data_IF_905456039086
#
_entry.id   IF_905456039086
#
_cell.length_a   1.000
_cell.length_b   1.000
_cell.length_c   1.000
_cell.angle_alpha   90.00
_cell.angle_beta   90.00
_cell.angle_gamma   90.00
#
_symmetry.space_group_name_H-M   'P 1'
#
loop_
_entity.id
_entity.type
_entity.pdbx_description
1 polymer ?
#
# COMPACT_ATOMS: atom_id res chain seq x y z
N UNK A 1 73.60 45.52 5.36
CA UNK A 1 73.08 44.36 4.35
C UNK A 1 71.84 44.22 4.93
N UNK A 2 70.71 44.13 4.20
CA UNK A 2 68.85 44.14 4.79
C UNK A 2 68.54 43.05 4.05
N UNK A 3 68.36 42.43 5.39
CA UNK A 3 67.29 41.07 5.52
C UNK A 3 66.77 40.91 4.96
N UNK A 4 66.20 40.04 3.58
CA UNK A 4 64.56 40.64 3.14
C UNK A 4 63.83 39.00 3.83
N UNK A 5 62.78 39.41 4.42
CA UNK A 5 62.20 38.26 5.55
C UNK A 5 61.10 38.03 4.18
N UNK A 6 61.11 36.43 3.76
CA UNK A 6 59.92 36.33 2.76
C UNK A 6 58.78 36.34 3.55
N UNK A 7 57.48 36.61 2.93
CA UNK A 7 56.26 36.04 3.97
C UNK A 7 55.63 34.85 3.16
N UNK A 8 54.87 34.20 4.42
CA UNK A 8 54.33 33.06 4.84
C UNK A 8 53.26 33.11 3.82
N UNK A 9 52.71 32.80 2.48
CA UNK A 9 51.83 33.24 1.94
C UNK A 9 51.14 31.96 1.65
N UNK A 10 51.65 30.45 2.03
CA UNK A 10 51.39 29.45 1.66
C UNK A 10 50.53 28.68 2.50
N UNK A 11 50.70 28.98 4.03
CA UNK A 11 49.72 28.34 4.98
C UNK A 11 48.23 29.16 4.94
N UNK A 12 47.78 30.23 4.39
CA UNK A 12 46.63 31.20 4.48
C UNK A 12 45.66 30.14 3.44
N UNK A 13 45.98 29.68 2.03
CA UNK A 13 45.40 28.80 1.56
C UNK A 13 45.28 27.64 2.05
N UNK A 14 45.63 26.93 2.08
CA UNK A 14 45.73 25.71 2.40
C UNK A 14 44.61 25.06 3.79
N UNK A 15 45.06 26.25 4.42
CA UNK A 15 44.17 26.13 5.90
C UNK A 15 42.47 26.74 5.68
N UNK A 16 42.14 27.39 4.55
CA UNK A 16 40.77 27.58 3.81
C UNK A 16 40.50 26.83 2.98
N UNK A 17 41.49 25.60 2.20
CA UNK A 17 40.80 24.83 1.43
C UNK A 17 40.62 23.32 2.81
N UNK A 18 41.04 23.40 3.57
CA UNK A 18 40.66 22.06 4.36
C UNK A 18 39.42 22.26 5.34
N UNK A 19 39.14 23.50 5.53
CA UNK A 19 38.02 23.99 6.39
C UNK A 19 36.73 23.61 5.02
N UNK A 20 36.84 24.09 3.67
CA UNK A 20 35.95 24.00 2.97
C UNK A 20 35.71 22.71 2.31
N UNK A 21 36.71 21.76 3.02
CA UNK A 21 36.39 20.11 2.49
C UNK A 21 35.78 19.89 3.80
N UNK A 22 35.90 20.29 4.64
CA UNK A 22 35.10 19.52 6.13
C UNK A 22 33.91 20.68 6.08
N UNK A 23 33.71 20.90 5.91
CA UNK A 23 32.11 21.83 6.08
C UNK A 23 31.50 21.29 4.67
N UNK A 24 31.90 21.35 3.49
CA UNK A 24 31.08 20.52 2.36
C UNK A 24 31.27 19.04 2.59
N UNK A 25 31.72 18.31 3.70
CA UNK A 25 31.99 16.94 3.72
C UNK A 25 30.63 16.70 4.67
N UNK A 26 30.63 17.73 5.48
CA UNK A 26 29.52 17.59 6.72
C UNK A 26 28.20 17.98 6.31
N UNK A 27 27.89 19.12 5.25
CA UNK A 27 26.64 19.50 4.29
C UNK A 27 26.30 17.77 3.69
N UNK A 28 27.60 17.69 3.10
CA UNK A 28 26.87 15.86 2.26
C UNK A 28 26.30 15.00 3.23
N UNK A 29 27.27 14.71 4.54
CA UNK A 29 26.58 13.78 5.46
C UNK A 29 25.06 14.38 5.91
N UNK A 30 25.04 15.69 6.15
CA UNK A 30 23.81 16.40 6.77
C UNK A 30 22.09 16.26 5.61
N UNK A 31 23.41 16.13 4.12
CA UNK A 31 22.52 15.82 3.14
C UNK A 31 21.98 14.47 3.04
N UNK A 32 22.67 13.37 3.27
CA UNK A 32 22.36 11.99 3.18
C UNK A 32 21.53 11.93 4.92
N UNK A 33 21.46 12.04 5.52
CA UNK A 33 20.60 12.15 6.81
C UNK A 33 19.58 13.11 6.35
N UNK A 34 19.31 13.46 5.40
CA UNK A 34 17.63 14.50 5.12
C UNK A 34 17.24 13.58 3.85
N UNK A 35 17.71 12.74 3.51
CA UNK A 35 17.69 12.13 1.77
C UNK A 35 17.31 10.62 2.24
N UNK A 36 17.71 10.17 3.61
CA UNK A 36 17.49 8.86 4.54
C UNK A 36 15.89 8.90 5.19
N UNK A 37 14.87 9.54 4.77
CA UNK A 37 13.55 9.07 4.93
C UNK A 37 13.60 8.12 6.21
N UNK A 38 13.09 8.11 7.18
CA UNK A 38 13.01 6.96 7.96
C UNK A 38 12.41 5.87 7.26
N UNK A 39 13.00 4.72 7.54
CA UNK A 39 12.19 3.49 6.94
C UNK A 39 10.75 3.44 7.75
N UNK A 40 9.52 2.96 6.68
CA UNK A 40 8.51 3.20 6.62
C UNK A 40 8.11 2.18 7.31
N UNK A 41 8.08 2.35 9.19
CA UNK A 41 8.18 1.09 10.21
C UNK A 41 6.37 0.62 10.08
N UNK A 42 5.91 -0.57 9.95
CA UNK A 42 5.24 -1.25 10.11
C UNK A 42 4.66 -1.49 11.86
N UNK A 43 3.60 -0.49 12.34
CA UNK A 43 3.45 -0.82 13.95
C UNK A 43 2.01 -0.78 13.66
N UNK A 44 1.34 -1.34 14.60
CA UNK A 44 0.05 -1.49 14.80
C UNK A 44 -1.04 -0.18 14.80
N UNK A 45 0.03 1.14 15.00
CA UNK A 45 -0.73 2.60 14.83
C UNK A 45 -0.38 2.55 13.32
N UNK A 46 -0.10 2.31 12.75
CA UNK A 46 0.01 2.59 10.97
C UNK A 46 -0.98 1.46 10.51
N UNK A 47 -1.35 0.91 11.59
CA UNK A 47 -2.30 0.24 10.22
C UNK A 47 -3.76 -0.30 10.95
N UNK A 48 -4.14 0.45 12.00
CA UNK A 48 -5.32 -0.22 12.96
C UNK A 48 -6.96 0.18 12.40
N UNK A 49 -6.78 1.46 11.66
CA UNK A 49 -7.89 1.22 10.54
C UNK A 49 -7.94 0.26 9.42
N UNK A 50 -7.12 -0.37 8.91
CA UNK A 50 -6.95 -1.60 7.83
C UNK A 50 -7.14 -2.82 8.92
N UNK A 51 -6.72 -2.94 9.60
CA UNK A 51 -7.25 -3.98 10.80
C UNK A 51 -8.80 -3.88 11.25
N UNK A 52 -9.12 -2.73 11.70
CA UNK A 52 -10.63 -2.70 12.11
C UNK A 52 -11.84 -2.96 10.98
N UNK A 53 -11.19 -2.50 9.71
CA UNK A 53 -11.80 -3.13 8.25
C UNK A 53 -12.03 -4.42 8.15
N UNK A 54 -10.66 -5.07 8.27
CA UNK A 54 -10.45 -6.37 8.21
C UNK A 54 -11.33 -7.14 8.91
N UNK A 55 -11.05 -6.83 10.39
CA UNK A 55 -12.44 -7.26 11.54
C UNK A 55 -13.33 -7.33 11.08
N UNK A 56 -14.20 -5.93 10.58
CA UNK A 56 -15.80 -5.92 10.24
C UNK A 56 -16.23 -7.02 9.09
N UNK A 57 -15.46 -6.61 7.86
CA UNK A 57 -15.27 -7.76 6.45
C UNK A 57 -15.09 -9.51 7.13
N UNK A 58 -14.77 -9.39 8.09
CA UNK A 58 -14.67 -11.15 8.80
C UNK A 58 -15.88 -11.66 8.92
N UNK A 59 -16.52 -10.14 10.07
CA UNK A 59 -17.87 -10.91 10.63
C UNK A 59 -18.98 -10.28 9.50
N UNK A 60 -19.24 -9.85 8.36
CA UNK A 60 -19.67 -9.91 7.20
C UNK A 60 -19.97 -11.01 6.75
N UNK A 61 -18.56 -12.01 6.32
CA UNK A 61 -18.40 -13.01 5.61
C UNK A 61 -19.09 -14.04 6.56
N UNK A 62 -18.76 -13.57 7.65
CA UNK A 62 -19.63 -15.01 8.72
C UNK A 62 -21.24 -14.99 8.38
N UNK A 63 -21.88 -13.71 8.61
CA UNK A 63 -23.36 -13.79 8.28
C UNK A 63 -23.74 -14.21 7.29
N UNK A 64 -22.84 -13.92 5.98
CA UNK A 64 -23.09 -14.39 4.72
C UNK A 64 -23.16 -16.09 4.52
N UNK A 65 -22.15 -16.27 5.44
CA UNK A 65 -21.76 -17.39 5.62
C UNK A 65 -23.74 -17.94 6.31
N UNK A 66 -23.72 -17.46 7.57
CA UNK A 66 -25.29 -17.94 8.24
C UNK A 66 -26.25 -17.83 7.47
N UNK A 67 -26.23 -16.96 6.56
CA UNK A 67 -27.34 -16.49 5.53
C UNK A 67 -27.68 -18.04 4.51
N UNK A 68 -26.26 -18.83 4.30
CA UNK A 68 -26.38 -19.76 3.44
C UNK A 68 -26.85 -20.80 3.99
N UNK A 69 -26.17 -20.95 5.64
CA UNK A 69 -26.95 -22.31 6.87
C UNK A 69 -28.35 -22.07 6.80
N UNK A 70 -28.91 -21.17 6.87
CA UNK A 70 -30.60 -20.57 7.05
C UNK A 70 -31.02 -20.90 6.19
N UNK A 71 -30.99 -20.78 4.18
CA UNK A 71 -30.93 -21.10 3.40
C UNK A 71 -30.96 -22.82 3.35
N UNK A 72 -30.15 -23.26 3.67
CA UNK A 72 -29.84 -24.57 3.84
C UNK A 72 -31.32 -25.64 4.51
N UNK A 73 -31.41 -25.22 5.92
CA UNK A 73 -32.40 -25.75 6.16
C UNK A 73 -33.89 -25.14 5.71
N UNK A 74 -33.83 -23.89 5.56
CA UNK A 74 -35.32 -23.08 4.37
C UNK A 74 -35.93 -24.39 3.52
N UNK A 75 -35.02 -24.68 2.68
CA UNK A 75 -34.97 -25.28 1.41
C UNK A 75 -34.73 -26.94 1.19
N UNK A 76 -34.51 -27.15 2.58
CA UNK A 76 -34.11 -28.95 2.82
C UNK A 76 -33.08 -29.27 1.68
N UNK A 77 -31.68 -28.40 2.01
CA UNK A 77 -30.81 -28.77 0.82
C UNK A 77 -29.83 -29.43 2.01
N UNK A 78 -29.30 -30.72 2.05
CA UNK A 78 -28.69 -31.30 2.98
C UNK A 78 -27.23 -31.56 2.01
N UNK A 79 -26.18 -31.41 2.68
CA UNK A 79 -25.30 -31.47 2.06
C UNK A 79 -24.72 -32.84 1.96
N UNK A 80 -24.19 -33.85 0.94
CA UNK A 80 -23.08 -32.04 0.40
C UNK A 80 -23.69 -31.22 -0.71
N UNK A 81 -25.01 -31.57 -1.19
CA UNK A 81 -25.97 -30.64 -1.96
C UNK A 81 -25.26 -29.38 -2.16
N UNK A 82 -24.97 -28.71 -3.60
CA UNK A 82 -24.80 -27.45 -3.78
C UNK A 82 -25.85 -27.01 -4.55
N UNK A 83 -26.82 -27.17 -4.79
CA UNK A 83 -27.54 -27.08 -5.40
C UNK A 83 -29.39 -27.60 -5.09
N UNK A 84 -30.41 -27.01 -5.25
CA UNK A 84 -31.52 -27.26 -5.42
C UNK A 84 -32.62 -25.82 -5.39
N UNK A 85 -33.28 -26.01 -4.64
CA UNK A 85 -34.56 -24.60 -5.02
C UNK A 85 -33.86 -23.07 -5.50
N UNK A 86 -34.56 -23.03 -6.27
CA UNK A 86 -33.81 -21.35 -7.02
C UNK A 86 -33.21 -20.25 -6.17
N UNK A 87 -34.19 -20.48 -5.41
CA UNK A 87 -34.24 -19.22 -4.31
C UNK A 87 -32.77 -19.42 -3.07
N UNK A 88 -32.82 -20.91 -2.77
CA UNK A 88 -31.31 -21.34 -2.54
C UNK A 88 -29.62 -21.53 -3.17
N UNK A 89 -30.19 -21.82 -4.72
CA UNK A 89 -28.88 -21.32 -5.53
C UNK A 89 -28.77 -20.05 -5.38
N UNK A 90 -29.36 -19.07 -5.44
CA UNK A 90 -29.01 -17.55 -5.41
C UNK A 90 -28.46 -17.19 -3.97
N UNK A 91 -28.66 -17.57 -2.67
CA UNK A 91 -28.02 -17.42 -1.67
C UNK A 91 -26.47 -17.87 -1.42
N UNK A 92 -26.61 -19.06 -1.92
CA UNK A 92 -25.24 -19.76 -2.41
C UNK A 92 -24.27 -19.41 -3.17
N UNK A 93 -24.87 -18.99 -4.54
CA UNK A 93 -23.82 -18.21 -5.58
C UNK A 93 -23.77 -16.87 -4.70
N UNK A 94 -24.67 -15.85 -4.23
CA UNK A 94 -23.71 -14.98 -3.51
C UNK A 94 -22.90 -14.96 -2.56
N UNK A 95 -23.29 -15.79 -1.69
CA UNK A 95 -22.15 -16.33 -0.89
C UNK A 95 -20.70 -16.58 -1.56
N UNK A 96 -20.73 -17.44 -2.52
CA UNK A 96 -19.50 -18.38 -2.63
C UNK A 96 -18.77 -17.38 -3.66
N UNK A 97 -19.27 -16.28 -4.87
CA UNK A 97 -19.04 -15.42 -5.27
C UNK A 97 -18.25 -14.71 -4.34
N UNK A 98 -18.56 -13.54 -3.06
CA UNK A 98 -18.06 -12.99 -2.22
C UNK A 98 -16.76 -13.83 -1.91
N UNK A 99 -17.11 -14.86 -1.34
CA UNK A 99 -15.74 -15.87 -0.98
C UNK A 99 -14.75 -15.66 -1.95
N UNK A 100 -14.54 -16.38 -3.10
CA UNK A 100 -13.96 -16.28 -4.70
C UNK A 100 -13.05 -14.16 -4.09
N UNK A 101 -14.17 -13.54 -3.43
CA UNK A 101 -13.42 -12.49 -4.25
C UNK A 101 -12.77 -11.47 -2.92
N UNK A 102 -13.35 -12.59 -1.65
CA UNK A 102 -12.29 -11.98 -0.54
C UNK A 102 -10.87 -11.71 -0.35
N UNK A 103 -10.40 -13.15 -0.88
CA UNK A 103 -8.56 -13.06 -0.82
C UNK A 103 -7.96 -11.73 -1.97
N UNK A 104 -8.77 -11.64 -3.36
CA UNK A 104 -8.20 -10.12 -3.86
C UNK A 104 -8.07 -8.80 -2.73
N UNK A 105 -9.55 -9.05 -2.10
CA UNK A 105 -9.83 -7.75 -1.75
C UNK A 105 -9.04 -7.68 -0.30
N UNK A 106 -8.29 -8.75 0.70
CA UNK A 106 -7.59 -8.54 1.62
C UNK A 106 -6.52 -8.17 0.90
N UNK A 107 -5.65 -9.12 -0.20
CA UNK A 107 -4.28 -8.72 -0.82
C UNK A 107 -4.39 -7.15 -0.88
N UNK A 108 -5.40 -6.46 -1.90
CA UNK A 108 -5.68 -5.34 -1.97
C UNK A 108 -5.58 -3.90 -0.79
N UNK A 109 -6.15 -4.16 -0.42
CA UNK A 109 -6.55 -3.56 1.30
C UNK A 109 -4.82 -3.75 2.16
N UNK A 110 -4.46 -4.53 2.56
CA UNK A 110 -3.22 -4.83 2.77
C UNK A 110 -1.93 -4.11 2.26
N UNK A 111 -2.06 -4.33 0.59
CA UNK A 111 -0.98 -3.91 0.15
C UNK A 111 -1.46 -2.04 0.03
N UNK A 112 -2.60 -2.06 -0.58
CA UNK A 112 -2.95 -0.35 -0.38
C UNK A 112 -2.40 -0.16 0.91
N UNK A 113 -2.63 -0.16 1.76
CA UNK A 113 -2.22 0.44 2.97
C UNK A 113 -0.78 0.35 3.42
N UNK A 114 0.10 -0.79 3.15
CA UNK A 114 1.62 -0.83 3.32
C UNK A 114 2.25 0.71 2.36
N UNK A 115 1.92 0.23 0.79
CA UNK A 115 2.86 0.80 0.06
C UNK A 115 2.08 2.16 -0.35
N UNK A 116 0.72 2.50 -0.01
CA UNK A 116 0.31 4.24 0.20
C UNK A 116 0.23 4.23 1.38
N UNK A 117 -1.18 4.02 1.90
CA UNK A 117 -1.24 4.51 3.10
C UNK A 117 -2.96 3.96 3.68
N UNK A 118 -2.95 3.65 4.72
CA UNK A 118 -3.80 3.08 5.59
C UNK A 118 -5.01 3.87 5.46
N UNK A 119 -5.17 5.21 5.50
CA UNK A 119 -6.72 5.75 5.39
C UNK A 119 -7.36 5.70 4.02
N UNK A 120 -6.70 5.80 3.30
CA UNK A 120 -7.81 5.67 1.49
C UNK A 120 -7.96 4.33 1.90
N UNK A 121 -6.90 3.57 2.19
CA UNK A 121 -7.08 1.96 2.02
C UNK A 121 -8.21 1.41 2.84
N UNK A 122 -8.47 2.17 3.67
CA UNK A 122 -9.95 1.31 5.28
C UNK A 122 -10.69 2.60 4.78
N UNK A 123 -11.09 3.69 3.57
CA UNK A 123 -12.19 4.15 2.91
C UNK A 123 -12.70 3.33 2.04
N UNK A 124 -11.26 3.01 1.21
CA UNK A 124 -12.17 1.93 0.35
C UNK A 124 -12.58 0.58 0.52
N UNK A 125 -11.79 -0.28 1.62
CA UNK A 125 -12.22 -1.38 2.14
C UNK A 125 -13.65 -1.02 3.00
N UNK A 126 -13.88 0.03 3.46
CA UNK A 126 -15.49 0.62 3.92
C UNK A 126 -16.55 0.26 2.61
N UNK A 127 -16.01 0.84 1.33
CA UNK A 127 -16.85 1.05 0.48
C UNK A 127 -17.10 -0.05 -0.01
N UNK A 128 -16.11 -1.30 -0.29
CA UNK A 128 -16.10 -2.73 -0.95
C UNK A 128 -16.93 -3.03 -0.10
N UNK A 129 -16.97 -3.39 1.81
CA UNK A 129 -17.99 -3.94 2.36
C UNK A 129 -19.71 -3.26 2.15
N UNK A 130 -19.68 -2.14 2.09
CA UNK A 130 -20.78 -1.45 1.13
C UNK A 130 -21.55 -2.46 -0.03
N UNK A 131 -20.66 -2.24 -1.13
CA UNK A 131 -20.80 -3.00 -2.09
C UNK A 131 -20.81 -4.39 -1.83
N UNK A 132 -20.45 -4.86 -1.32
CA UNK A 132 -20.69 -6.81 -1.21
C UNK A 132 -22.01 -6.59 -0.24
N UNK A 133 -22.50 -6.37 0.47
CA UNK A 133 -23.60 -6.31 1.32
C UNK A 133 -24.64 -6.12 0.24
N UNK A 134 -24.75 -4.93 -0.81
CA UNK A 134 -25.25 -4.57 -1.79
C UNK A 134 -25.55 -5.59 -2.82
N UNK A 135 -24.64 -6.23 -3.16
CA UNK A 135 -24.37 -7.40 -4.07
C UNK A 135 -25.28 -8.90 -3.04
N UNK A 136 -24.78 -9.27 -2.12
CA UNK A 136 -25.27 -10.15 -1.35
C UNK A 136 -27.07 -10.22 -1.20
N UNK A 137 -27.76 -9.22 -1.19
CA UNK A 137 -28.96 -9.06 -0.67
C UNK A 137 -29.65 -8.95 -1.97
N UNK A 138 -28.64 -8.00 -2.85
CA UNK A 138 -29.45 -8.01 -4.28
C UNK A 138 -29.35 -9.37 -4.96
N UNK A 139 -28.69 -10.07 -5.56
CA UNK A 139 -28.43 -11.61 -5.58
C UNK A 139 -29.42 -12.16 -5.16
N UNK A 140 -29.40 -12.59 -3.82
CA UNK A 140 -29.76 -13.24 -3.12
C UNK A 140 -31.61 -13.24 -2.90
N UNK A 141 -32.05 -11.94 -3.48
CA UNK A 141 -33.73 -11.18 -4.01
C UNK A 141 -33.90 -12.12 -5.31
N UNK A 142 -33.06 -11.60 -6.20
CA UNK A 142 -33.01 -11.50 -7.80
C UNK A 142 -31.99 -11.89 -8.26
N UNK A 143 -31.43 -12.65 -9.39
CA UNK A 143 -29.84 -12.87 -10.15
C UNK A 143 -29.95 -11.34 -10.88
N UNK A 144 -31.08 -10.98 -11.49
CA UNK A 144 -31.01 -9.85 -12.10
C UNK A 144 -30.65 -8.09 -11.13
N UNK A 145 -30.48 -8.18 -9.89
CA UNK A 145 -30.19 -7.52 -8.82
C UNK A 145 -28.87 -7.37 -8.58
N UNK A 146 -27.87 -8.48 -8.91
CA UNK A 146 -26.37 -8.21 -8.48
C UNK A 146 -25.52 -6.96 -9.20
N UNK A 147 -26.46 -6.89 -10.14
CA UNK A 147 -25.16 -5.48 -10.80
C UNK A 147 -25.04 -4.08 -10.21
N UNK A 148 -25.14 -3.69 -9.41
CA UNK A 148 -25.03 -2.47 -8.65
C UNK A 148 -24.02 -3.24 -7.42
N UNK A 149 -24.09 -3.99 -6.75
CA UNK A 149 -23.20 -3.86 -5.84
C UNK A 149 -21.93 -4.58 -6.55
N UNK A 150 -22.02 -5.03 -7.06
CA UNK A 150 -21.16 -5.94 -8.17
C UNK A 150 -20.05 -5.38 -8.52
N UNK A 151 -20.72 -4.13 -9.47
CA UNK A 151 -20.27 -2.40 -10.41
C UNK A 151 -19.39 -2.33 -8.88
N UNK A 152 -20.13 -1.30 -7.92
CA UNK A 152 -19.19 -1.22 -7.13
C UNK A 152 -18.01 -1.73 -6.45
N UNK A 153 -18.33 -3.08 -6.15
CA UNK A 153 -17.30 -3.51 -6.01
C UNK A 153 -16.12 -3.89 -6.39
N UNK A 154 -16.03 -4.36 -7.87
CA UNK A 154 -14.89 -4.55 -8.71
C UNK A 154 -14.50 -3.00 -8.92
N UNK A 155 -15.45 -1.67 -8.64
CA UNK A 155 -14.52 -0.56 -9.03
C UNK A 155 -13.37 -0.63 -7.72
N UNK A 156 -14.08 -0.66 -6.80
CA UNK A 156 -13.47 -0.50 -5.49
C UNK A 156 -12.15 -1.22 -5.56
N UNK A 157 -12.03 -2.27 -5.93
CA UNK A 157 -11.03 -3.45 -6.01
C UNK A 157 -10.06 -2.76 -6.95
N UNK A 158 -10.37 -2.02 -8.04
CA UNK A 158 -9.37 -1.72 -8.82
C UNK A 158 -9.17 -0.38 -8.72
N UNK A 159 -9.21 0.62 -7.83
CA UNK A 159 -9.12 1.52 -6.73
C UNK A 159 -8.08 1.29 -6.11
N UNK A 160 -7.96 0.60 -5.02
CA UNK A 160 -6.94 -0.55 -3.67
C UNK A 160 -5.59 -0.64 -4.95
N UNK A 161 -6.25 -1.15 -6.39
CA UNK A 161 -4.68 -2.43 -6.76
C UNK A 161 -4.06 -0.77 -7.33
N UNK A 162 -4.73 0.22 -7.42
CA UNK A 162 -4.06 1.42 -8.42
C UNK A 162 -3.22 2.14 -7.12
N UNK A 163 -3.81 1.99 -5.91
CA UNK A 163 -3.29 2.83 -4.71
C UNK A 163 -1.58 1.60 -4.16
N UNK A 164 -2.11 0.48 -4.67
CA UNK A 164 -1.29 -0.85 -4.64
C UNK A 164 0.02 -0.05 -5.66
N UNK A 165 -0.43 -0.26 -6.94
CA UNK A 165 0.74 0.17 -8.10
C UNK A 165 1.20 1.59 -7.99
N UNK A 166 0.64 2.35 -7.01
CA UNK A 166 1.08 3.89 -7.17
C UNK A 166 2.73 3.45 -6.20
N UNK A 167 1.59 3.21 -4.86
CA UNK A 167 2.62 3.50 -3.59
C UNK A 167 3.90 2.21 -3.90
N UNK A 168 3.72 1.05 -4.28
CA UNK A 168 5.15 -0.01 -4.76
C UNK A 168 5.70 1.17 -5.98
N UNK A 169 5.11 1.39 -6.88
CA UNK A 169 6.30 2.26 -8.14
C UNK A 169 7.11 3.21 -6.83
N UNK A 170 6.17 4.18 -6.55
CA UNK A 170 7.01 5.34 -5.50
C UNK A 170 8.55 4.61 -4.75
N UNK A 171 8.12 3.82 -4.11
CA UNK A 171 8.91 2.89 -3.45
C UNK A 171 10.30 2.07 -4.13
N UNK A 172 9.70 1.72 -4.99
CA UNK A 172 10.69 1.26 -6.01
C UNK A 172 11.64 2.61 -6.83
N UNK A 173 11.31 3.42 -6.86
CA UNK A 173 11.50 4.55 -7.43
C UNK A 173 12.88 5.02 -6.51
N UNK A 174 12.32 5.05 -4.99
CA UNK A 174 13.28 5.87 -4.00
C UNK A 174 14.30 4.98 -3.52
N UNK A 175 14.28 3.69 -4.13
CA UNK A 175 15.51 2.54 -3.57
C UNK A 175 16.40 2.52 -4.43
N UNK A 176 15.50 2.59 -5.95
CA UNK A 176 16.60 2.11 -6.74
C UNK A 176 16.95 3.51 -7.85
N UNK A 177 15.94 4.45 -7.93
CA UNK A 177 16.33 5.44 -8.96
C UNK A 177 17.35 6.59 -8.09
N UNK A 178 16.99 6.76 -6.32
CA UNK A 178 17.81 7.66 -5.49
C UNK A 178 18.98 7.72 -5.69
N UNK A 179 19.56 6.30 -5.32
CA UNK A 179 21.24 6.30 -5.25
C UNK A 179 21.74 5.91 -6.66
N UNK A 180 21.84 5.53 -7.72
CA UNK A 180 22.29 5.49 -8.89
C UNK A 180 22.51 6.74 -9.60
N UNK A 181 21.11 7.89 -9.55
CA UNK A 181 21.72 9.07 -10.30
C UNK A 181 22.57 9.36 -9.67
N UNK A 182 22.83 9.73 -8.48
CA UNK A 182 23.74 10.46 -7.57
C UNK A 182 24.90 10.20 -7.86
N UNK A 183 25.10 8.45 -7.47
CA UNK A 183 26.17 7.92 -7.48
C UNK A 183 26.90 7.69 -9.30
N UNK A 184 25.73 8.10 -10.02
CA UNK A 184 26.59 7.82 -11.37
C UNK A 184 26.97 9.14 -11.87
N UNK A 185 26.14 10.51 -11.55
CA UNK A 185 26.22 11.65 -11.48
C UNK A 185 28.07 12.07 -11.00
N UNK A 186 27.96 11.60 -9.70
CA UNK A 186 29.12 12.29 -8.99
C UNK A 186 30.79 11.45 -9.83
N UNK A 187 30.39 9.91 -10.16
CA UNK A 187 31.50 9.63 -10.69
C UNK A 187 32.06 9.77 -12.11
N UNK A 188 31.00 10.97 -13.00
CA UNK A 188 31.09 11.56 -13.99
C UNK A 188 32.02 12.79 -13.69
N UNK A 189 31.93 13.32 -12.67
CA UNK A 189 32.91 14.55 -12.27
C UNK A 189 33.95 13.91 -11.49
N UNK A 190 35.22 14.11 -11.96
CA UNK A 190 36.19 13.98 -11.48
C UNK A 190 36.66 15.23 -10.64
N UNK A 191 36.96 14.82 -9.43
CA UNK A 191 37.46 15.32 -8.47
C UNK A 191 38.97 15.31 -8.36
N UNK A 192 39.28 16.60 -9.15
CA UNK A 192 40.94 16.96 -9.22
C UNK A 192 41.23 16.74 -7.21
N UNK A 193 42.21 15.90 -7.18
CA UNK A 193 42.74 15.58 -5.63
C UNK A 193 44.12 16.21 -6.33
N UNK A 194 44.27 17.25 -6.11
CA UNK A 194 46.16 18.06 -6.00
C UNK A 194 45.92 18.69 -4.77
#
# INVERSE_FOLDING_TARGET
>A
MSEVTHPKLESSKEYRFSDLSVKKRRKMKSLGSILQAPPKTITPETLYLVGLVTVASFLQMGMFLGAVGMARKKYKVVPPKIDGDPKFNLVYRAHQNSVENYPIFLAGLWTAAIFFHQVPAAIFGVIYMVGRELYFRGYSAAAAKRGPGFIISSLTLLALFSLTALGAASTAYHAYAGHHYLKGLLSYIPVPFT
#
